data_IF_706604704922
#
_entry.id   IF_706604704922
#
_cell.length_a   1.000
_cell.length_b   1.000
_cell.length_c   1.000
_cell.angle_alpha   90.00
_cell.angle_beta   90.00
_cell.angle_gamma   90.00
#
_symmetry.space_group_name_H-M   'P 1'
#
loop_
_entity.id
_entity.type
_entity.pdbx_description
1 polymer ?
#
# COMPACT_ATOMS: atom_id res chain seq x y z
N UNK A 1 -6.80 13.26 10.52
CA UNK A 1 -5.70 12.69 9.79
C UNK A 1 -6.20 12.01 8.19
N UNK A 2 -7.00 11.41 8.07
CA UNK A 2 -7.71 11.12 6.89
C UNK A 2 -7.66 12.53 5.73
N UNK A 3 -8.44 13.03 6.19
CA UNK A 3 -8.19 14.91 5.70
C UNK A 3 -7.10 15.53 5.04
N UNK A 4 -6.29 15.35 6.01
CA UNK A 4 -5.04 15.73 5.87
C UNK A 4 -4.29 15.30 4.94
N UNK A 5 -4.29 14.07 4.99
CA UNK A 5 -3.05 13.19 4.00
C UNK A 5 -4.06 12.71 2.72
N UNK A 6 -5.50 12.55 2.43
CA UNK A 6 -6.34 13.52 1.00
C UNK A 6 -5.54 14.83 0.60
N UNK A 7 -5.64 16.21 1.28
CA UNK A 7 -4.95 17.34 1.23
C UNK A 7 -3.60 17.05 0.79
N UNK A 8 -2.70 16.64 1.26
CA UNK A 8 -1.09 16.30 1.14
C UNK A 8 -1.13 15.59 -0.36
N UNK A 9 -1.84 14.74 -0.52
CA UNK A 9 -2.09 14.14 -1.85
C UNK A 9 -2.24 14.73 -3.12
N UNK A 10 -3.49 15.45 -2.52
CA UNK A 10 -3.80 16.57 -3.49
C UNK A 10 -3.11 17.58 -3.82
N UNK A 11 -2.18 18.44 -2.84
CA UNK A 11 -1.09 19.07 -2.88
C UNK A 11 0.09 18.73 -3.79
N UNK A 12 0.71 17.13 -3.50
CA UNK A 12 1.97 16.86 -3.78
C UNK A 12 1.58 15.95 -5.08
N UNK A 13 0.75 15.69 -5.17
CA UNK A 13 0.47 14.81 -6.58
C UNK A 13 -0.31 15.23 -7.36
N UNK A 14 -0.80 16.75 -7.00
CA UNK A 14 -1.44 16.84 -8.48
C UNK A 14 -1.29 18.79 -8.67
N UNK A 15 -0.38 19.16 -9.32
CA UNK A 15 -0.23 20.16 -9.84
C UNK A 15 -0.37 20.72 -11.07
N UNK A 16 -0.89 22.10 -10.50
CA UNK A 16 -2.18 22.73 -11.54
C UNK A 16 -2.55 22.42 -13.10
N UNK A 17 -3.16 22.63 -13.83
CA UNK A 17 -3.24 22.58 -15.18
C UNK A 17 -2.79 23.19 -16.35
N UNK A 18 -2.07 22.96 -17.01
CA UNK A 18 -1.54 23.80 -17.94
C UNK A 18 -2.30 24.23 -18.86
N UNK A 19 -2.29 25.90 -19.21
CA UNK A 19 -3.27 26.16 -20.26
C UNK A 19 -2.82 25.58 -21.38
N UNK A 20 -3.54 24.79 -22.20
CA UNK A 20 -3.66 24.85 -23.42
C UNK A 20 -4.07 25.60 -24.23
N UNK A 21 -2.24 25.76 -24.98
CA UNK A 21 -2.27 27.19 -25.90
C UNK A 21 -3.46 27.24 -27.57
N UNK A 22 -3.98 25.93 -27.66
CA UNK A 22 -4.61 26.24 -28.87
C UNK A 22 -5.89 26.31 -28.16
N UNK A 23 -6.70 25.67 -27.13
CA UNK A 23 -7.76 25.13 -26.89
C UNK A 23 -8.15 26.42 -25.69
N UNK A 24 -7.78 27.26 -25.26
CA UNK A 24 -7.76 28.09 -23.95
C UNK A 24 -8.46 27.65 -23.04
N UNK A 25 -8.33 26.47 -22.79
CA UNK A 25 -8.98 25.44 -21.39
C UNK A 25 -7.79 25.12 -20.66
N UNK A 26 -7.76 24.74 -19.91
CA UNK A 26 -7.15 24.24 -18.37
C UNK A 26 -6.83 22.77 -18.41
N UNK A 27 -5.92 22.27 -18.98
CA UNK A 27 -5.69 21.02 -19.74
C UNK A 27 -4.92 20.14 -18.48
N UNK A 28 -5.02 19.20 -17.58
CA UNK A 28 -4.23 18.39 -16.89
C UNK A 28 -3.44 18.04 -18.20
N UNK A 29 -1.91 17.47 -17.42
CA UNK A 29 -0.98 16.23 -17.73
C UNK A 29 -1.96 15.39 -18.09
N UNK A 30 -1.54 14.91 -19.50
CA UNK A 30 -1.76 13.85 -20.17
C UNK A 30 -1.40 12.38 -19.13
N UNK A 31 -3.12 11.75 -18.37
CA UNK A 31 -2.81 10.74 -17.28
C UNK A 31 -1.93 9.37 -17.68
N UNK A 32 -1.26 9.68 -18.80
CA UNK A 32 0.20 8.48 -18.94
C UNK A 32 1.43 9.26 -18.45
N UNK A 33 1.61 10.14 -18.21
CA UNK A 33 2.40 10.75 -17.59
C UNK A 33 2.55 11.41 -16.44
N UNK A 34 1.30 10.81 -15.46
CA UNK A 34 1.25 11.27 -13.79
C UNK A 34 2.08 10.01 -13.40
N UNK A 35 2.42 10.61 -12.46
CA UNK A 35 3.25 9.79 -11.85
C UNK A 35 3.86 10.05 -10.00
N UNK A 36 3.96 9.34 -9.04
CA UNK A 36 4.35 9.83 -7.55
C UNK A 36 5.50 9.66 -7.61
N UNK A 37 6.37 9.43 -8.64
CA UNK A 37 7.92 8.69 -8.52
C UNK A 37 8.78 10.63 -8.73
N UNK A 38 9.74 10.92 -8.40
CA UNK A 38 10.55 11.90 -8.26
C UNK A 38 12.08 11.69 -8.34
N UNK A 39 12.49 12.45 -8.72
CA UNK A 39 14.10 12.36 -9.49
C UNK A 39 14.84 12.69 -7.89
N UNK A 40 14.11 13.71 -7.01
CA UNK A 40 14.61 14.12 -5.87
C UNK A 40 14.29 12.99 -4.35
N UNK A 41 15.43 12.41 -4.08
CA UNK A 41 15.15 11.02 -3.26
C UNK A 41 14.25 11.80 -2.09
N UNK A 42 14.37 13.11 -1.58
CA UNK A 42 13.71 13.52 -0.26
C UNK A 42 12.06 13.85 -0.63
N UNK A 43 11.20 14.27 -2.03
CA UNK A 43 10.36 14.34 -2.95
C UNK A 43 9.53 13.17 -2.81
N UNK A 44 10.49 12.23 -3.22
CA UNK A 44 9.76 10.81 -3.71
C UNK A 44 9.69 9.85 -2.57
N UNK A 45 10.95 10.34 -1.72
CA UNK A 45 9.71 9.44 0.19
C UNK A 45 8.69 10.40 0.44
N UNK A 46 8.57 11.33 0.54
CA UNK A 46 7.15 11.90 0.86
C UNK A 46 6.31 11.74 0.04
N UNK A 47 6.18 11.44 -0.97
CA UNK A 47 5.14 11.20 -1.81
C UNK A 47 4.66 9.92 -1.37
N UNK A 48 5.71 8.93 -1.52
CA UNK A 48 5.21 7.68 -0.82
C UNK A 48 4.88 7.61 0.42
N UNK A 49 5.40 8.04 1.44
CA UNK A 49 4.74 8.41 2.52
C UNK A 49 3.63 8.85 3.06
N UNK A 50 3.09 9.98 1.91
CA UNK A 50 1.83 10.43 1.65
C UNK A 50 0.74 9.45 1.06
N UNK A 51 0.88 8.82 -0.16
CA UNK A 51 0.19 8.07 -0.75
C UNK A 51 0.19 6.31 0.34
N UNK A 52 1.44 6.09 1.52
CA UNK A 52 0.96 4.84 1.95
C UNK A 52 -0.11 5.26 3.37
N UNK A 53 0.02 6.70 3.99
CA UNK A 53 -0.48 6.95 4.78
C UNK A 53 -2.11 7.18 4.22
N UNK A 54 -2.74 7.46 3.23
CA UNK A 54 -3.94 8.03 2.63
C UNK A 54 -4.55 6.63 2.75
N UNK A 55 -4.46 5.14 2.02
CA UNK A 55 -5.32 4.24 2.53
C UNK A 55 -5.13 3.59 4.17
N UNK A 56 -4.23 4.13 4.79
CA UNK A 56 -3.79 3.51 6.44
C UNK A 56 -5.18 4.58 6.67
N UNK A 57 -5.49 5.86 6.95
CA UNK A 57 -5.95 6.46 7.66
C UNK A 57 -7.29 6.60 7.51
N UNK A 58 -7.74 5.93 5.72
CA UNK A 58 -8.86 6.03 5.57
C UNK A 58 -9.78 4.64 5.78
N UNK A 59 -9.05 3.73 5.83
CA UNK A 59 -9.70 2.43 6.61
C UNK A 59 -10.04 2.51 7.76
N UNK A 60 -9.00 3.02 8.66
CA UNK A 60 -9.19 3.29 9.89
C UNK A 60 -10.24 4.19 10.24
N UNK A 61 -10.55 5.30 9.68
CA UNK A 61 -11.98 6.04 9.19
C UNK A 61 -12.77 5.21 9.66
N UNK A 62 -12.98 5.08 8.41
CA UNK A 62 -14.36 3.65 7.85
C UNK A 62 -14.27 2.27 9.06
N UNK A 63 -13.31 2.23 9.47
CA UNK A 63 -13.95 1.22 10.71
C UNK A 63 -14.26 2.02 12.06
N UNK A 64 -13.53 2.94 12.12
CA UNK A 64 -13.98 3.38 13.53
C UNK A 64 -15.57 4.17 13.35
N UNK A 65 -15.66 4.45 12.39
CA UNK A 65 -17.11 5.55 11.85
C UNK A 65 -17.99 4.10 12.34
N UNK A 66 -18.50 3.02 11.54
CA UNK A 66 -18.92 1.82 11.86
C UNK A 66 -19.02 1.25 13.01
N UNK A 67 -17.91 1.42 13.97
CA UNK A 67 -17.76 0.65 15.47
C UNK A 67 -18.61 1.59 16.42
N UNK A 68 -18.85 3.04 16.11
CA UNK A 68 -19.12 4.02 16.76
C UNK A 68 -21.04 3.49 16.81
N UNK A 69 -21.02 3.66 15.05
CA UNK A 69 -22.35 3.47 14.54
C UNK A 69 -22.83 2.17 15.41
N UNK A 70 -22.07 1.02 15.29
CA UNK A 70 -22.42 -0.38 15.22
C UNK A 70 -22.93 -0.33 17.38
N UNK A 71 -21.65 0.15 18.18
CA UNK A 71 -21.65 0.10 19.92
C UNK A 71 -22.91 1.12 19.64
N UNK A 72 -23.28 2.52 19.35
CA UNK A 72 -24.26 3.41 19.64
C UNK A 72 -25.83 2.68 19.34
N UNK A 73 -25.73 2.27 18.72
CA UNK A 73 -27.43 1.47 18.28
C UNK A 73 -27.53 -0.02 19.27
N UNK A 74 -25.60 -0.42 19.95
CA UNK A 74 -25.86 -1.45 20.38
C UNK A 74 -26.23 -2.88 19.94
N UNK A 75 -25.43 -3.14 18.77
CA UNK A 75 -25.37 -4.22 18.12
C UNK A 75 -24.62 -4.93 18.23
N UNK A 76 -23.35 -4.29 18.88
CA UNK A 76 -21.88 -4.98 19.24
C UNK A 76 -21.72 -4.14 20.62
N UNK A 77 -20.82 -4.53 21.15
CA UNK A 77 -19.85 -4.25 22.43
C UNK A 77 -18.73 -3.78 21.68
N UNK A 78 -18.00 -2.54 22.59
CA UNK A 78 -16.52 -1.82 22.14
C UNK A 78 -15.48 -2.89 21.65
N UNK A 79 -15.62 -4.27 22.64
CA UNK A 79 -14.62 -5.08 22.53
C UNK A 79 -14.39 -6.01 21.57
N UNK A 80 -15.71 -5.90 20.71
CA UNK A 80 -15.81 -6.66 19.03
C UNK A 80 -15.15 -6.37 18.07
N UNK A 81 -14.67 -4.27 18.41
CA UNK A 81 -13.99 -3.48 17.58
C UNK A 81 -12.46 -3.34 18.15
N UNK A 82 -11.53 -4.55 17.96
CA UNK A 82 -10.43 -4.15 18.09
C UNK A 82 -9.71 -3.26 17.35
N UNK A 83 -8.29 -3.10 17.56
CA UNK A 83 -7.87 -1.92 16.64
C UNK A 83 -7.42 -2.83 15.47
N UNK A 84 -7.90 -2.40 14.24
CA UNK A 84 -7.92 -2.67 12.99
C UNK A 84 -6.31 -2.95 12.44
N UNK A 85 -5.18 -2.21 13.22
CA UNK A 85 -4.17 -2.78 12.23
C UNK A 85 -3.64 -2.64 13.56
N UNK A 86 -2.02 -3.27 13.57
CA UNK A 86 -1.01 -3.76 14.68
C UNK A 86 -0.19 -2.91 15.13
N UNK A 87 0.80 -2.71 15.70
CA UNK A 87 1.64 -2.42 16.50
C UNK A 87 2.77 -2.28 15.53
N UNK A 88 3.05 -0.86 14.72
CA UNK A 88 3.80 -0.35 13.90
C UNK A 88 5.63 -0.40 14.53
N UNK A 89 5.70 0.18 15.74
CA UNK A 89 7.01 -0.28 16.56
C UNK A 89 7.52 -2.02 16.65
N UNK A 90 6.81 -2.54 15.94
CA UNK A 90 7.45 -4.38 16.06
C UNK A 90 7.14 -4.13 14.19
N UNK A 91 7.11 -3.16 13.41
CA UNK A 91 7.32 -3.57 11.83
C UNK A 91 8.37 -3.86 11.18
N UNK A 92 9.61 -4.72 11.72
CA UNK A 92 10.68 -5.02 10.54
C UNK A 92 10.80 -5.69 9.80
N UNK A 93 10.05 -6.66 9.54
CA UNK A 93 9.76 -7.23 8.17
C UNK A 93 8.10 -6.85 7.29
N UNK A 94 8.63 -6.92 6.02
CA UNK A 94 7.13 -7.10 5.32
C UNK A 94 6.36 -8.03 5.87
N UNK A 95 6.97 -9.38 5.96
CA UNK A 95 6.14 -10.29 6.47
C UNK A 95 5.47 -10.31 7.75
N UNK A 96 6.15 -9.46 8.65
CA UNK A 96 5.02 -8.50 9.68
C UNK A 96 4.34 -7.82 9.28
N UNK A 97 4.46 -6.58 8.71
CA UNK A 97 3.74 -5.98 8.19
C UNK A 97 2.32 -6.55 7.82
N UNK A 98 2.46 -7.58 6.72
CA UNK A 98 1.23 -8.07 6.44
C UNK A 98 0.90 -9.15 6.98
N UNK A 99 1.33 -10.03 7.64
CA UNK A 99 0.98 -10.67 8.77
C UNK A 99 0.42 -10.29 9.78
N UNK A 100 0.55 -9.39 10.39
CA UNK A 100 0.52 -9.02 11.91
C UNK A 100 -0.46 -6.94 11.65
N UNK A 101 0.44 -6.16 11.06
CA UNK A 101 -0.12 -5.06 11.08
C UNK A 101 -0.74 -4.37 10.04
N UNK A 102 -1.29 -4.88 8.94
CA UNK A 102 -2.01 -4.41 8.13
C UNK A 102 -3.66 -5.36 7.84
N UNK A 103 -4.43 -4.10 7.93
CA UNK A 103 -5.90 -4.83 8.50
C UNK A 103 -5.63 -6.85 7.86
N UNK A 104 -6.54 -7.21 9.36
CA UNK A 104 -6.35 -8.42 9.24
C UNK A 104 -7.61 -9.54 8.67
N UNK A 105 -8.29 -8.94 8.32
CA UNK A 105 -9.45 -9.15 8.02
C UNK A 105 -10.00 -10.28 6.86
N UNK A 106 -9.27 -10.10 5.92
CA UNK A 106 -9.52 -10.98 4.77
C UNK A 106 -8.03 -11.96 5.15
N UNK A 107 -7.56 -12.01 5.96
CA UNK A 107 -6.45 -13.76 6.26
C UNK A 107 -6.78 -14.88 6.36
N UNK A 108 -8.17 -15.08 6.93
CA UNK A 108 -8.98 -16.15 7.38
C UNK A 108 -9.43 -16.66 5.79
N UNK A 109 -9.94 -15.48 4.71
CA UNK A 109 -10.06 -15.86 3.31
C UNK A 109 -8.98 -16.52 2.36
N UNK A 110 -7.60 -15.86 2.54
CA UNK A 110 -6.79 -15.80 2.17
C UNK A 110 -5.89 -17.44 2.59
N UNK A 111 -6.12 -17.50 3.68
CA UNK A 111 -5.70 -18.71 4.27
C UNK A 111 -6.03 -19.82 3.74
N UNK A 112 -7.74 -19.75 3.76
CA UNK A 112 -8.59 -20.76 3.26
C UNK A 112 -8.22 -20.82 1.78
N UNK A 113 -8.02 -20.05 0.90
CA UNK A 113 -7.95 -20.44 -0.22
C UNK A 113 -6.06 -20.67 -0.73
N UNK A 114 -5.57 -20.41 -0.11
CA UNK A 114 -4.45 -20.57 -0.49
C UNK A 114 -3.99 -22.03 0.09
N UNK A 115 -4.85 -22.61 0.77
CA UNK A 115 -4.70 -23.93 1.58
C UNK A 115 -5.36 -24.94 0.24
N UNK A 116 -6.38 -24.72 -0.33
CA UNK A 116 -6.94 -25.36 -1.34
C UNK A 116 -6.17 -25.78 -2.35
N UNK A 117 -5.04 -24.60 -2.91
CA UNK A 117 -4.05 -24.61 -3.91
C UNK A 117 -3.33 -25.65 -3.44
N UNK A 118 -2.86 -25.56 -2.34
CA UNK A 118 -1.83 -26.28 -1.62
C UNK A 118 -1.73 -27.51 -1.95
N UNK A 119 -3.06 -28.08 -1.40
CA UNK A 119 -3.63 -29.59 -1.26
C UNK A 119 -3.88 -29.66 -2.47
N UNK A 120 -4.22 -28.85 -3.56
CA UNK A 120 -4.50 -29.18 -5.43
C UNK A 120 -2.91 -29.81 -5.84
N UNK A 121 -2.08 -29.26 -5.41
CA UNK A 121 -0.46 -29.42 -6.05
C UNK A 121 0.16 -30.71 -5.52
N UNK A 122 -0.68 -31.12 -4.26
CA UNK A 122 0.07 -32.28 -3.54
C UNK A 122 0.99 -31.90 -2.68
N UNK A 123 1.14 -30.24 -2.69
CA UNK A 123 2.68 -30.19 -1.70
C UNK A 123 2.65 -30.07 0.09
N UNK A 124 3.33 -31.21 0.56
CA UNK A 124 3.46 -31.76 1.67
C UNK A 124 3.23 -29.96 2.75
N UNK A 125 2.59 -29.92 3.11
CA UNK A 125 1.96 -29.32 4.30
C UNK A 125 3.39 -29.02 5.65
N UNK A 126 3.32 -27.82 5.80
CA UNK A 126 4.41 -27.20 6.89
C UNK A 126 5.63 -27.03 5.96
N UNK A 127 6.00 -27.23 5.03
CA UNK A 127 7.15 -27.43 4.15
C UNK A 127 7.28 -25.93 3.76
N UNK A 128 8.69 -25.13 3.84
CA UNK A 128 9.33 -23.86 2.92
C UNK A 128 8.47 -24.08 1.82
N UNK A 129 8.32 -25.12 0.91
CA UNK A 129 7.75 -24.85 -0.31
C UNK A 129 5.86 -24.53 0.07
N UNK A 130 5.33 -25.24 0.42
CA UNK A 130 4.23 -24.86 0.65
C UNK A 130 3.78 -23.15 1.75
N UNK A 131 5.00 -23.05 2.59
CA UNK A 131 4.91 -21.53 2.52
C UNK A 131 4.60 -20.53 1.99
N UNK A 132 5.86 -20.37 0.59
CA UNK A 132 6.20 -19.73 -0.74
C UNK A 132 5.25 -19.67 -1.58
N UNK A 133 4.46 -21.04 -1.80
CA UNK A 133 3.13 -21.19 -2.59
C UNK A 133 2.06 -20.23 -1.91
N UNK A 134 1.45 -20.53 -0.37
CA UNK A 134 0.95 -19.53 0.32
C UNK A 134 0.85 -18.46 -0.24
N UNK A 135 2.09 -17.71 0.49
CA UNK A 135 2.17 -16.11 0.29
C UNK A 135 2.43 -15.30 -1.41
N UNK A 136 2.96 -16.35 -2.03
CA UNK A 136 2.99 -16.00 -3.38
C UNK A 136 1.47 -15.85 -4.28
N UNK A 137 0.65 -17.14 -4.14
CA UNK A 137 -0.66 -17.13 -4.48
C UNK A 137 -1.51 -15.92 -3.36
N UNK A 138 -1.90 -15.89 -2.23
CA UNK A 138 -2.44 -14.52 -1.52
C UNK A 138 -2.07 -13.43 -1.95
N UNK A 139 -0.93 -13.50 -2.62
CA UNK A 139 -0.71 -11.54 -3.38
C UNK A 139 -0.64 -11.61 -4.39
N UNK A 140 -0.99 -12.81 -5.69
CA UNK A 140 -1.22 -12.49 -6.84
C UNK A 140 -2.64 -13.09 -6.56
N UNK A 141 -3.64 -13.57 -6.51
CA UNK A 141 -4.71 -13.57 -6.41
C UNK A 141 -5.18 -11.60 -5.22
N UNK A 142 -4.80 -11.13 -4.46
CA UNK A 142 -4.65 -9.83 -4.02
C UNK A 142 -4.68 -8.62 -4.94
N UNK A 143 -3.49 -9.04 -5.94
CA UNK A 143 -3.30 -8.24 -7.20
C UNK A 143 -3.93 -8.14 -8.27
N UNK A 144 -4.40 -9.39 -7.93
CA UNK A 144 -5.83 -9.05 -9.32
C UNK A 144 -7.03 -8.41 -8.72
N UNK A 145 -7.41 -8.60 -7.39
CA UNK A 145 -8.85 -7.97 -7.20
C UNK A 145 -8.66 -6.70 -6.85
N UNK A 146 -7.28 -6.36 -6.61
CA UNK A 146 -6.99 -4.59 -7.06
C UNK A 146 -7.29 -4.27 -8.65
N UNK A 147 -6.47 -5.22 -9.27
CA UNK A 147 -6.50 -4.88 -10.98
C UNK A 147 -7.68 -4.50 -11.68
N UNK A 148 -8.48 -5.93 -10.63
CA UNK A 148 -10.02 -5.92 -11.53
C UNK A 148 -10.75 -4.19 -10.49
N UNK A 149 -10.56 -4.07 -9.42
CA UNK A 149 -11.31 -2.88 -8.97
C UNK A 149 -11.07 -1.44 -9.89
N UNK A 150 -9.56 -1.23 -10.31
CA UNK A 150 -9.14 -0.57 -11.47
C UNK A 150 -9.77 -0.62 -12.81
N UNK A 151 -10.08 -1.75 -13.41
CA UNK A 151 -11.40 -1.76 -14.37
C UNK A 151 -12.71 -1.46 -14.12
N UNK A 152 -13.26 -1.95 -13.22
CA UNK A 152 -14.27 -1.35 -12.41
C UNK A 152 -15.15 0.34 -12.52
N UNK A 153 -13.37 0.80 -12.20
CA UNK A 153 -13.78 2.45 -12.30
C UNK A 153 -13.98 2.69 -13.40
N UNK A 154 -14.56 3.84 -13.34
CA UNK A 154 -14.61 4.93 -14.96
C UNK A 154 -12.87 5.18 -14.94
N UNK A 155 -12.44 5.56 -16.47
CA UNK A 155 -10.96 5.57 -17.02
C UNK A 155 -11.26 6.75 -17.74
N UNK A 156 -10.15 7.62 -17.74
CA UNK A 156 -9.68 8.29 -19.04
C UNK A 156 -9.89 7.40 -20.12
N UNK A 157 -9.90 7.78 -21.47
CA UNK A 157 -9.81 7.51 -22.45
C UNK A 157 -8.62 6.91 -23.43
N UNK A 158 -7.71 7.69 -22.63
CA UNK A 158 -6.44 8.05 -23.36
C UNK A 158 -5.44 6.87 -22.69
N UNK A 159 -6.36 5.51 -21.34
CA UNK A 159 -5.01 4.91 -20.96
C UNK A 159 -5.61 2.97 -21.22
N UNK A 160 -4.77 2.62 -21.29
CA UNK A 160 -5.12 0.83 -21.70
C UNK A 160 -5.34 0.25 -20.86
N UNK A 161 -5.82 -0.97 -20.56
CA UNK A 161 -6.07 -1.92 -19.84
C UNK A 161 -4.76 -2.13 -18.90
N UNK A 162 -3.84 -2.35 -19.98
CA UNK A 162 -2.40 -2.71 -19.32
C UNK A 162 -2.48 -1.35 -18.35
N UNK A 163 -1.97 -0.22 -18.25
CA UNK A 163 -1.49 0.98 -17.84
C UNK A 163 -2.49 0.52 -16.42
N UNK A 164 -3.52 0.26 -16.30
CA UNK A 164 -4.87 0.44 -15.40
C UNK A 164 -4.35 -0.96 -14.09
N UNK A 165 -3.62 -1.65 -14.54
CA UNK A 165 -3.50 -2.85 -13.95
C UNK A 165 -2.13 -3.31 -13.54
N UNK A 166 -1.09 -3.38 -14.98
CA UNK A 166 0.22 -3.73 -14.36
C UNK A 166 0.69 -3.58 -13.27
N UNK A 167 0.29 -1.69 -12.31
CA UNK A 167 1.05 -1.60 -11.69
C UNK A 167 0.90 -1.78 -10.17
N UNK A 168 -0.58 -2.59 -10.76
CA UNK A 168 -1.05 -3.86 -9.36
C UNK A 168 -0.38 -4.49 -8.97
N UNK A 169 -0.58 -5.44 -10.18
CA UNK A 169 -0.06 -6.92 -10.11
C UNK A 169 1.41 -6.38 -9.64
N UNK A 170 2.07 -5.29 -10.05
CA UNK A 170 3.46 -5.70 -9.66
C UNK A 170 3.96 -5.48 -8.28
N UNK A 171 2.85 -4.51 -7.42
CA UNK A 171 3.25 -4.56 -6.26
C UNK A 171 3.06 -4.98 -5.23
N UNK A 172 1.96 -6.13 -5.51
CA UNK A 172 1.61 -6.86 -4.85
C UNK A 172 2.56 -8.19 -4.63
N UNK A 173 2.86 -8.69 -6.38
CA UNK A 173 3.64 -9.58 -6.45
C UNK A 173 5.19 -9.32 -5.84
N UNK A 174 5.71 -8.16 -6.26
CA UNK A 174 7.11 -8.04 -4.88
C UNK A 174 6.57 -8.15 -3.82
N UNK A 175 5.47 -8.03 -2.94
CA UNK A 175 5.27 -8.05 -1.42
C UNK A 175 6.24 -9.79 -1.27
N UNK A 176 5.27 -10.08 -1.98
CA UNK A 176 5.81 -12.29 -2.02
C UNK A 176 7.13 -12.04 -2.35
N UNK A 177 7.81 -11.62 -3.53
CA UNK A 177 9.26 -11.58 -3.43
C UNK A 177 9.98 -11.39 -2.13
N UNK A 178 9.98 -9.62 -1.41
CA UNK A 178 10.26 -9.58 -0.37
C UNK A 178 10.27 -10.08 0.42
N UNK A 179 9.11 -10.78 1.32
CA UNK A 179 9.38 -11.89 2.00
C UNK A 179 10.19 -13.25 1.66
N UNK A 180 10.29 -13.89 0.77
CA UNK A 180 11.49 -14.53 0.25
C UNK A 180 12.28 -13.99 0.04
N UNK A 181 12.54 -12.94 -0.28
CA UNK A 181 14.26 -12.81 0.14
C UNK A 181 14.67 -12.38 1.43
N UNK A 182 13.53 -11.62 2.13
CA UNK A 182 13.71 -11.60 3.61
C UNK A 182 14.09 -13.05 4.39
N UNK A 183 13.78 -14.37 3.95
CA UNK A 183 14.00 -15.43 4.37
C UNK A 183 15.05 -15.74 3.92
N UNK A 184 15.97 -16.09 2.83
CA UNK A 184 16.79 -16.27 2.25
C UNK A 184 17.78 -15.29 3.09
N UNK A 185 17.28 -14.27 3.43
CA UNK A 185 18.44 -13.36 3.90
C UNK A 185 18.95 -13.96 5.82
N UNK A 186 17.38 -13.94 6.39
CA UNK A 186 17.44 -14.59 7.72
C UNK A 186 18.32 -15.85 7.49
N UNK A 187 18.07 -16.72 6.32
CA UNK A 187 18.83 -18.33 6.06
C UNK A 187 20.25 -17.74 6.46
N UNK A 188 20.65 -16.97 5.63
CA UNK A 188 22.17 -16.85 5.43
C UNK A 188 22.88 -15.97 6.81
N UNK A 189 21.93 -15.07 7.19
CA UNK A 189 22.58 -14.63 8.54
C UNK A 189 22.50 -15.59 9.73
N UNK A 190 21.78 -16.68 9.69
CA UNK A 190 21.59 -17.36 10.87
C UNK A 190 22.77 -18.51 10.64
N UNK A 191 23.32 -18.74 9.56
CA UNK A 191 24.48 -19.24 8.90
C UNK A 191 26.04 -19.09 9.09
N UNK A 192 25.64 -17.63 8.96
CA UNK A 192 27.22 -16.95 9.02
C UNK A 192 27.29 -16.15 10.43
N UNK A 193 26.44 -16.33 11.59
CA UNK A 193 25.88 -15.42 12.87
C UNK A 193 26.95 -16.17 14.13
N UNK A 194 27.58 -17.46 13.92
CA UNK A 194 28.92 -18.01 14.12
C UNK A 194 29.90 -17.00 14.06
N UNK A 195 30.25 -16.56 12.50
CA UNK A 195 31.54 -15.98 11.99
C UNK A 195 30.84 -14.52 12.47
N UNK A 196 29.97 -13.86 12.47
CA UNK A 196 29.56 -12.46 12.33
C UNK A 196 28.18 -12.25 13.04
N UNK A 197 28.22 -11.90 14.19
CA UNK A 197 27.43 -11.73 14.92
C UNK A 197 27.05 -9.85 15.11
N UNK A 198 25.60 -9.79 14.65
CA UNK A 198 25.34 -8.80 14.45
C UNK A 198 24.01 -8.14 16.13
N UNK A 199 24.29 -7.42 17.11
CA UNK A 199 23.58 -6.88 18.33
C UNK A 199 22.15 -6.81 17.41
N UNK A 200 21.11 -7.20 18.65
CA UNK A 200 19.96 -7.41 18.14
C UNK A 200 19.08 -5.28 17.96
N UNK A 201 19.82 -4.16 18.40
CA UNK A 201 19.39 -3.22 17.97
C UNK A 201 19.70 -2.76 16.39
N UNK A 202 20.85 -3.69 15.64
CA UNK A 202 21.61 -3.57 14.03
C UNK A 202 20.34 -4.61 13.90
N UNK A 203 19.89 -5.02 14.12
CA UNK A 203 19.18 -5.93 13.31
C UNK A 203 17.77 -5.67 13.30
N UNK A 204 17.59 -4.70 14.21
CA UNK A 204 16.31 -3.92 14.33
C UNK A 204 15.96 -2.78 13.24
N UNK A 205 17.12 -1.99 13.28
CA UNK A 205 17.71 -1.31 11.97
C UNK A 205 17.47 -1.65 10.59
N UNK A 206 18.60 -2.54 10.62
CA UNK A 206 18.05 -3.16 9.12
C UNK A 206 16.80 -3.42 8.71
N UNK A 207 16.00 -4.47 9.68
CA UNK A 207 14.77 -4.81 9.61
C UNK A 207 13.72 -3.35 9.15
N UNK A 208 14.04 -2.33 9.69
CA UNK A 208 13.18 -0.73 9.52
C UNK A 208 13.38 -0.56 7.79
N UNK A 209 14.88 -0.30 7.77
CA UNK A 209 15.05 -0.02 6.27
C UNK A 209 15.09 -0.85 5.51
N UNK A 210 14.94 -1.85 5.51
CA UNK A 210 14.43 -3.24 4.56
C UNK A 210 12.92 -3.32 4.43
N UNK A 211 12.28 -2.82 5.30
CA UNK A 211 10.70 -2.59 5.52
C UNK A 211 10.27 -1.17 4.61
N UNK A 212 11.28 -0.32 4.62
CA UNK A 212 10.96 1.07 4.47
C UNK A 212 11.56 1.38 3.00
N UNK A 213 12.69 0.55 2.75
CA UNK A 213 13.10 0.60 1.20
C UNK A 213 12.05 -0.41 0.29
N UNK A 214 11.71 -1.34 0.71
CA UNK A 214 10.91 -2.85 -0.25
C UNK A 214 9.24 -1.24 -0.56
N UNK A 215 9.01 -0.96 0.98
CA UNK A 215 7.65 -0.06 0.24
C UNK A 215 7.95 1.04 -0.32
N UNK A 216 9.10 1.83 -0.32
CA UNK A 216 9.70 3.33 -1.28
C UNK A 216 10.09 2.67 -2.86
N UNK A 217 10.25 2.10 -2.76
CA UNK A 217 10.68 1.02 -4.61
C UNK A 217 9.06 0.70 -5.00
N UNK A 218 7.96 0.28 -4.16
CA UNK A 218 6.82 -0.96 -4.78
C UNK A 218 5.68 0.23 -4.93
N UNK A 219 5.58 1.12 -3.96
CA UNK A 219 4.42 1.75 -3.88
C UNK A 219 3.90 2.82 -4.74
N UNK A 220 5.34 3.19 -5.93
CA UNK A 220 5.10 4.20 -6.65
C UNK A 220 3.95 2.97 -7.81
N UNK A 221 4.48 1.53 -8.06
CA UNK A 221 3.85 0.87 -8.93
C UNK A 221 2.29 1.25 -9.02
N UNK A 222 1.62 1.17 -7.64
CA UNK A 222 0.22 1.21 -7.56
C UNK A 222 -0.04 2.46 -7.63
N UNK A 223 0.77 3.26 -7.38
CA UNK A 223 0.42 4.91 -6.61
C UNK A 223 0.24 5.64 -8.00
N UNK A 224 1.45 5.46 -8.98
CA UNK A 224 1.46 5.49 -10.70
C UNK A 224 -0.40 4.98 -11.40
N UNK A 225 -0.63 3.74 -11.22
CA UNK A 225 -1.69 3.24 -11.57
C UNK A 225 -2.79 4.45 -11.24
N UNK A 226 -3.49 4.71 -9.66
CA UNK A 226 -4.35 5.28 -9.10
C UNK A 226 -4.43 7.00 -9.78
N UNK A 227 -2.73 7.38 -9.80
CA UNK A 227 -2.88 8.94 -10.79
C UNK A 227 -3.40 8.78 -12.22
N UNK A 228 -2.66 7.60 -12.69
CA UNK A 228 -3.07 7.34 -14.17
C UNK A 228 -4.95 7.40 -14.37
N UNK A 229 -5.51 6.97 -13.48
CA UNK A 229 -6.31 6.65 -13.29
C UNK A 229 -7.59 8.06 -12.37
N UNK A 230 -6.91 8.75 -12.32
CA UNK A 230 -7.16 10.16 -11.31
C UNK A 230 -8.19 9.97 -10.53
N UNK A 231 -8.07 8.99 -9.53
CA UNK A 231 -8.21 8.37 -8.15
C UNK A 231 -7.54 9.46 -7.51
N UNK A 232 -8.52 10.34 -6.28
CA UNK A 232 -8.18 11.00 -5.56
C UNK A 232 -7.82 12.56 -6.30
N UNK A 233 -7.99 13.03 -7.33
CA UNK A 233 -7.88 14.11 -7.79
C UNK A 233 -8.60 15.11 -6.82
N UNK A 234 -9.57 14.81 -6.81
CA UNK A 234 -10.38 15.61 -6.21
C UNK A 234 -10.89 15.01 -4.79
N UNK A 235 -11.37 15.97 -3.46
CA UNK A 235 -11.63 15.52 -2.06
C UNK A 235 -12.80 14.44 -2.31
N UNK A 236 -12.98 13.29 -1.91
CA UNK A 236 -14.43 12.20 -1.46
C UNK A 236 -14.87 13.07 -0.52
N UNK A 237 -13.97 13.64 0.38
CA UNK A 237 -14.58 14.39 2.03
C UNK A 237 -15.26 15.76 1.47
N UNK A 238 -16.29 15.84 2.30
CA UNK A 238 -17.41 17.44 1.73
C UNK A 238 -16.72 18.41 2.66
N UNK A 239 -15.49 18.52 3.36
CA UNK A 239 -15.03 19.23 4.06
C UNK A 239 -13.53 19.16 4.46
N UNK A 240 -12.93 20.09 4.80
CA UNK A 240 -11.47 19.83 5.18
C UNK A 240 -11.25 20.66 6.45
N UNK A 241 -10.20 20.16 7.26
CA UNK A 241 -9.78 20.70 8.68
C UNK A 241 -8.63 21.40 8.11
N UNK A 242 -7.59 20.92 7.10
CA UNK A 242 -5.97 20.71 7.01
C UNK A 242 -5.57 21.63 5.62
N UNK A 243 -7.08 21.74 4.95
CA UNK A 243 -6.91 22.42 3.56
C UNK A 243 -6.02 23.50 3.45
N UNK A 244 -5.83 24.54 4.46
CA UNK A 244 -5.26 25.79 4.78
C UNK A 244 -3.51 25.76 5.02
N UNK A 245 -3.85 24.68 6.05
CA UNK A 245 -2.35 24.25 6.23
C UNK A 245 -1.74 23.61 5.57
N UNK A 246 -2.30 22.89 4.77
CA UNK A 246 -1.18 22.05 3.75
C UNK A 246 -0.76 22.85 2.44
N UNK A 247 -1.41 24.16 2.52
CA UNK A 247 -0.58 25.06 1.81
C UNK A 247 0.95 25.68 1.72
N UNK A 248 0.85 25.48 3.04
CA UNK A 248 2.99 25.84 3.45
C UNK A 248 3.54 25.15 3.81
N UNK A 249 3.23 23.85 2.82
CA UNK A 249 3.96 22.44 2.30
C UNK A 249 4.40 23.26 0.73
N UNK A 250 5.70 22.95 0.36
CA UNK A 250 6.41 23.44 -0.75
C UNK A 250 5.32 22.47 -1.65
N UNK A 251 5.85 22.83 -3.16
CA UNK A 251 5.68 21.95 -4.18
C UNK A 251 6.97 21.68 -4.49
N UNK A 252 6.89 19.81 -4.59
CA UNK A 252 8.13 19.56 -5.74
C UNK A 252 8.25 20.25 -6.85
N UNK A 253 9.39 20.80 -7.14
CA UNK A 253 9.82 21.54 -8.54
C UNK A 253 9.48 20.75 -9.48
#
# INVERSE_FOLDING_TARGET
>A
MSDLFLQLSKRLFWTRPVLDAVSGNLRWQDSKLLTIRHSEWHWSFLKVVVFAGGPYFFINLQYVSASLIAVGLNWSQPEDWPPYFGRVSHVTTVRYFWGSFWHQTLRRSFTMLTAFFVDLLKVPRGTKLAFHLKIWIAFAVSGFMHAQAMLLLPSPKNITIGERTKGMMAFFLWQAAAISVEDCAKCIYIRTEPFFHLGRPTLTIVGYAWVVMSFWISLPWAGDVMMRMRLTEESFLSFSIFNDFVRYVPIPP
#
